data_IF_359355702353
#
_entry.id   IF_359355702353
#
_cell.length_a   1.000
_cell.length_b   1.000
_cell.length_c   1.000
_cell.angle_alpha   90.00
_cell.angle_beta   90.00
_cell.angle_gamma   90.00
#
_symmetry.space_group_name_H-M   'P 1'
#
loop_
_entity.id
_entity.type
_entity.pdbx_description
1 polymer ?
#
# COMPACT_ATOMS: atom_id res chain seq x y z
N UNK A 1 -4.63 4.30 11.81
CA UNK A 1 -6.33 4.76 12.06
C UNK A 1 -7.09 3.44 12.14
N UNK A 2 -8.19 3.58 11.56
CA UNK A 2 -9.26 3.32 11.37
C UNK A 2 -8.94 1.55 10.61
N UNK A 3 -9.01 0.47 10.68
CA UNK A 3 -9.13 -0.71 9.68
C UNK A 3 -7.34 -0.95 9.05
N UNK A 4 -6.24 -0.29 9.87
CA UNK A 4 -5.22 -0.07 9.57
C UNK A 4 -4.47 -1.40 9.06
N UNK A 5 -4.78 -2.49 9.94
CA UNK A 5 -4.11 -3.92 10.30
C UNK A 5 -4.59 -4.58 8.58
N UNK A 6 -5.81 -4.32 7.98
CA UNK A 6 -5.91 -5.14 6.88
C UNK A 6 -5.37 -4.30 6.00
N UNK A 7 -5.41 -3.05 5.88
CA UNK A 7 -4.38 -2.52 4.96
C UNK A 7 -2.43 -3.29 4.52
N UNK A 8 -2.28 -3.42 5.95
CA UNK A 8 -1.11 -3.82 6.51
C UNK A 8 -0.85 -5.19 5.57
N UNK A 9 -1.97 -6.16 6.13
CA UNK A 9 -1.94 -7.62 5.79
C UNK A 9 -2.17 -7.89 4.28
N UNK A 10 -2.73 -7.07 3.48
CA UNK A 10 -3.03 -6.96 2.36
C UNK A 10 -2.01 -6.99 1.32
N UNK A 11 -1.36 -5.44 1.77
CA UNK A 11 0.32 -5.21 1.17
C UNK A 11 1.26 -6.03 1.70
N UNK A 12 1.24 -6.68 2.82
CA UNK A 12 2.23 -7.75 3.08
C UNK A 12 1.89 -9.00 2.52
N UNK A 13 1.04 -9.01 1.81
CA UNK A 13 0.77 -10.58 0.61
C UNK A 13 0.71 -10.28 -0.29
N UNK A 14 0.88 -8.77 -0.88
CA UNK A 14 0.39 -8.33 -1.96
C UNK A 14 0.68 -8.77 -3.23
N UNK A 15 2.49 -9.55 -3.29
CA UNK A 15 2.54 -10.43 -4.32
C UNK A 15 2.41 -11.46 -4.04
N UNK A 16 2.13 -12.34 -3.18
CA UNK A 16 1.15 -13.60 -2.67
C UNK A 16 -0.45 -13.17 -3.74
N UNK A 17 -0.76 -12.18 -3.61
CA UNK A 17 -2.46 -12.16 -4.02
C UNK A 17 -2.13 -11.78 -5.61
N UNK A 18 -1.44 -11.31 -6.50
CA UNK A 18 -1.31 -10.78 -7.41
C UNK A 18 0.24 -12.02 -8.20
N UNK A 19 0.03 -12.80 -8.16
CA UNK A 19 1.22 -14.13 -8.37
C UNK A 19 0.84 -15.20 -8.89
N UNK A 20 0.51 -15.97 -10.10
CA UNK A 20 0.02 -17.37 -10.11
C UNK A 20 1.36 -18.11 -8.85
N UNK A 21 0.90 -18.92 -8.23
CA UNK A 21 1.71 -19.41 -7.35
C UNK A 21 1.61 -21.41 -7.21
N UNK A 22 2.13 -22.46 -7.30
CA UNK A 22 1.95 -23.78 -7.06
C UNK A 22 2.48 -23.98 -5.47
N UNK A 23 1.73 -24.53 -4.59
CA UNK A 23 1.95 -24.97 -3.51
C UNK A 23 1.82 -26.61 -3.13
N UNK A 24 3.07 -26.85 -3.51
CA UNK A 24 2.94 -28.16 -2.85
C UNK A 24 2.97 -28.57 -1.26
N UNK A 25 2.02 -29.66 -1.10
CA UNK A 25 1.86 -30.13 0.92
C UNK A 25 2.89 -31.22 0.97
N UNK A 26 3.36 -31.89 -0.26
CA UNK A 26 4.22 -33.24 0.12
C UNK A 26 5.23 -32.94 0.96
N UNK A 27 5.97 -31.95 -0.10
CA UNK A 27 7.19 -31.29 0.03
C UNK A 27 7.17 -29.92 0.36
N UNK A 28 6.21 -29.72 1.01
CA UNK A 28 5.83 -27.89 2.12
C UNK A 28 6.83 -26.78 1.18
N UNK A 29 6.70 -27.13 -0.04
CA UNK A 29 7.15 -25.70 -0.92
C UNK A 29 6.35 -24.80 -1.63
N UNK A 30 6.85 -24.26 -1.96
CA UNK A 30 5.88 -22.65 -3.04
C UNK A 30 6.84 -22.07 -4.03
N UNK A 31 6.21 -22.07 -5.26
CA UNK A 31 6.76 -21.81 -6.70
C UNK A 31 5.59 -20.58 -6.61
N UNK A 32 6.36 -18.85 -7.39
CA UNK A 32 6.27 -18.22 -8.03
C UNK A 32 6.18 -18.72 -8.87
N UNK A 33 5.45 -18.79 -10.58
CA UNK A 33 5.02 -19.00 -11.88
C UNK A 33 5.06 -17.69 -12.58
N UNK A 34 4.35 -17.23 -12.01
CA UNK A 34 3.81 -15.57 -12.95
C UNK A 34 3.78 -14.59 -12.15
N UNK A 35 4.52 -13.29 -11.88
CA UNK A 35 4.07 -12.14 -10.97
C UNK A 35 3.88 -10.99 -11.67
N UNK A 36 2.18 -10.81 -11.80
CA UNK A 36 1.72 -9.59 -11.74
C UNK A 36 1.47 -8.20 -11.24
N UNK A 37 2.54 -8.36 -10.26
CA UNK A 37 2.51 -7.33 -8.80
C UNK A 37 3.71 -6.07 -9.78
N UNK A 38 2.70 -5.30 -9.62
CA UNK A 38 3.45 -3.48 -9.86
C UNK A 38 4.76 -3.22 -9.08
N UNK A 39 5.63 -2.86 -9.76
CA UNK A 39 6.88 -2.04 -9.35
C UNK A 39 6.62 -1.00 -8.49
N UNK A 40 5.75 -0.85 -7.60
CA UNK A 40 5.29 -0.08 -6.31
C UNK A 40 6.05 -0.17 -5.17
N UNK A 41 6.42 0.90 -4.17
CA UNK A 41 7.17 0.93 -2.80
C UNK A 41 5.63 1.58 -2.19
N UNK A 42 5.41 0.93 -1.62
CA UNK A 42 4.16 1.28 -0.13
C UNK A 42 4.74 1.24 0.85
N UNK A 43 4.30 2.48 1.54
CA UNK A 43 4.74 2.99 3.11
C UNK A 43 3.71 3.20 3.95
N UNK A 44 3.14 2.15 4.78
CA UNK A 44 2.16 1.96 5.50
C UNK A 44 2.54 2.54 6.90
N UNK A 45 2.06 4.14 7.27
CA UNK A 45 2.18 4.90 8.51
C UNK A 45 0.69 4.81 9.30
N UNK A 46 0.70 4.26 10.59
CA UNK A 46 -0.29 4.59 11.64
C UNK A 46 -0.16 5.56 11.78
N UNK A 47 -0.96 7.05 11.80
CA UNK A 47 -1.02 8.15 11.72
C UNK A 47 -2.22 8.46 13.07
N UNK A 48 -2.35 7.48 13.60
CA UNK A 48 -3.19 7.31 14.69
C UNK A 48 -4.94 7.59 14.48
N UNK A 49 -6.18 6.53 15.23
CA UNK A 49 -7.18 6.91 15.02
C UNK A 49 -8.02 8.08 15.47
N UNK A 50 -7.67 9.19 16.28
CA UNK A 50 -8.41 10.20 16.47
C UNK A 50 -7.48 11.40 15.95
N UNK A 51 -6.49 11.00 15.15
CA UNK A 51 -6.02 12.37 14.14
C UNK A 51 -6.78 12.95 13.64
N UNK A 52 -6.94 14.13 12.99
CA UNK A 52 -7.66 14.62 11.91
C UNK A 52 -6.21 14.90 10.94
N UNK A 53 -7.14 15.13 9.97
CA UNK A 53 -6.45 15.67 8.22
C UNK A 53 -4.52 15.84 8.43
N UNK A 54 -4.62 16.96 8.75
CA UNK A 54 -3.27 18.05 9.04
C UNK A 54 -2.62 17.32 9.61
N UNK A 55 -3.28 17.14 11.38
CA UNK A 55 -2.21 16.14 12.05
C UNK A 55 -1.73 14.72 10.78
N UNK A 56 -2.35 14.12 10.02
CA UNK A 56 -1.79 12.97 9.58
C UNK A 56 -1.18 12.94 8.81
N UNK A 57 -0.78 14.20 7.80
CA UNK A 57 0.11 14.21 7.32
C UNK A 57 1.52 15.19 7.44
N UNK A 58 1.52 15.94 8.61
CA UNK A 58 2.42 16.09 9.68
C UNK A 58 2.89 14.85 9.75
N UNK A 59 2.59 13.82 10.37
CA UNK A 59 3.00 12.65 10.90
C UNK A 59 4.04 11.85 9.81
N UNK A 60 3.50 12.07 8.47
CA UNK A 60 4.01 10.90 7.32
C UNK A 60 5.34 12.18 7.10
N UNK A 61 5.54 13.27 7.06
CA UNK A 61 6.58 14.20 6.74
C UNK A 61 7.81 14.00 6.80
N UNK A 62 8.79 12.53 7.58
CA UNK A 62 9.77 12.10 7.41
C UNK A 62 9.45 11.37 6.35
N UNK A 63 8.70 10.96 5.98
CA UNK A 63 8.93 10.07 4.84
C UNK A 63 8.81 10.60 3.82
N UNK A 64 8.66 11.51 3.64
CA UNK A 64 7.88 12.38 1.86
C UNK A 64 9.65 13.45 1.58
N UNK A 65 10.12 13.65 3.04
CA UNK A 65 10.98 14.74 2.76
C UNK A 65 10.84 16.14 2.27
N UNK A 66 11.49 16.95 1.66
CA UNK A 66 11.43 18.40 1.19
C UNK A 66 11.00 18.76 -0.13
N UNK A 67 10.51 17.67 -1.11
CA UNK A 67 9.88 17.95 -1.96
C UNK A 67 8.62 17.88 -2.54
N UNK A 68 7.69 18.49 -3.43
CA UNK A 68 6.65 18.35 -4.07
C UNK A 68 5.89 17.12 -3.90
N UNK A 69 4.96 16.87 -3.40
CA UNK A 69 3.87 15.58 -3.33
C UNK A 69 2.61 15.52 -3.69
N UNK A 70 1.98 14.64 -4.01
CA UNK A 70 0.51 14.37 -4.91
C UNK A 70 -0.12 13.97 -3.64
N UNK A 71 -1.31 14.61 -3.02
CA UNK A 71 -2.22 14.20 -1.70
C UNK A 71 -3.51 14.37 -2.46
N UNK A 72 -4.64 13.24 -2.20
CA UNK A 72 -5.82 12.95 -2.00
C UNK A 72 -6.39 12.10 -1.29
N UNK A 73 -7.40 12.49 -0.73
CA UNK A 73 -8.44 11.50 -0.35
C UNK A 73 -8.80 10.37 -0.98
N UNK A 74 -8.66 9.39 0.25
CA UNK A 74 -8.63 7.55 -0.24
C UNK A 74 -10.31 7.14 -0.75
N UNK A 75 -10.98 7.68 -0.70
CA UNK A 75 -12.91 7.72 -1.06
C UNK A 75 -12.99 8.21 -2.45
N UNK A 76 -11.95 9.01 -3.32
CA UNK A 76 -12.27 10.00 -4.32
C UNK A 76 -11.69 9.18 -5.59
N UNK A 77 -12.58 9.31 -6.64
CA UNK A 77 -12.50 8.55 -7.95
C UNK A 77 -12.94 9.53 -9.03
N UNK A 78 -11.32 10.24 -9.84
CA UNK A 78 -11.87 10.69 -10.72
C UNK A 78 -11.04 10.45 -12.32
N UNK A 79 -11.61 11.29 -13.18
CA UNK A 79 -10.96 10.93 -15.00
C UNK A 79 -9.88 11.91 -14.99
N UNK A 80 -9.61 12.67 -13.73
CA UNK A 80 -8.80 14.16 -14.23
C UNK A 80 -7.27 13.54 -14.18
N UNK A 81 -7.07 14.07 -15.04
CA UNK A 81 -5.24 13.83 -15.56
C UNK A 81 -4.59 14.43 -14.15
N UNK A 82 -3.66 13.76 -14.31
CA UNK A 82 -2.17 13.90 -12.96
C UNK A 82 -0.96 14.57 -13.63
N UNK A 83 -1.20 14.24 -15.81
CA UNK A 83 -0.23 14.81 -15.59
C UNK A 83 0.00 16.42 -16.18
N UNK A 84 -0.92 16.78 -16.57
CA UNK A 84 -0.89 18.26 -16.92
C UNK A 84 -1.60 19.47 -16.20
#
# INVERSE_FOLDING_TARGET
>A
GYKQYIIKEYFANYFRHNSDMTVDLSNNTTTILDNHSENWKVTMVDTGLNTQTGGRIRRVQKYLGNERFLLTYGDGVTDLNIGD
#
